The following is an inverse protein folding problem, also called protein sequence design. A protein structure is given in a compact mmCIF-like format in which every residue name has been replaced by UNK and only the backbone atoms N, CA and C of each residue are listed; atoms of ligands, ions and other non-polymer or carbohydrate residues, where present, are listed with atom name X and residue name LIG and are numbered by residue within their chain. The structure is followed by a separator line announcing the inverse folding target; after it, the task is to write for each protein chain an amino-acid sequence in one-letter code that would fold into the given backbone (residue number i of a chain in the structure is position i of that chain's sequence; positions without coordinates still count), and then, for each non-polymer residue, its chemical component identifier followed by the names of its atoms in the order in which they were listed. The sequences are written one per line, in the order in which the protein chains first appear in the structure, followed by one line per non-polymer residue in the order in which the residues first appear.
data_IF_741639887407
#
_entry.id   IF_741639887407
#
_cell.length_a   1.000
_cell.length_b   1.000
_cell.length_c   1.000
_cell.angle_alpha   90.00
_cell.angle_beta   90.00
_cell.angle_gamma   90.00
#
_symmetry.space_group_name_H-M   'P 1'
#
loop_
_entity.id
_entity.type
_entity.pdbx_description
1 polymer ?
#
# COMPACT_ATOMS: atom_id res chain seq x y z
N UNK A 1 -5.04 -13.79 0.72
CA UNK A 1 -4.08 -14.30 0.33
C UNK A 1 -4.31 -15.62 -0.31
N UNK A 2 -4.00 -16.94 0.74
CA UNK A 2 -3.97 -18.19 0.15
C UNK A 2 -4.81 -18.26 -0.67
N UNK A 3 -6.17 -18.36 -1.29
CA UNK A 3 -7.29 -18.28 -2.13
C UNK A 3 -6.24 -17.92 -3.01
N UNK A 4 -6.16 -16.85 -3.53
CA UNK A 4 -5.95 -15.49 -4.57
C UNK A 4 -4.62 -16.40 -4.97
N UNK A 5 -3.60 -17.20 -4.13
CA UNK A 5 -2.80 -17.60 -4.55
C UNK A 5 -2.87 -19.24 -5.61
N UNK A 6 -4.14 -19.72 -4.72
CA UNK A 6 -4.15 -21.27 -5.43
C UNK A 6 -4.86 -21.61 -7.09
N UNK A 7 -6.09 -19.79 -7.27
CA UNK A 7 -6.67 -19.68 -8.36
C UNK A 7 -5.33 -19.19 -9.20
N UNK A 8 -4.05 -18.38 -8.95
CA UNK A 8 -3.07 -18.14 -9.45
C UNK A 8 -2.66 -19.24 -10.59
N UNK A 9 -2.38 -20.30 -9.48
CA UNK A 9 -1.27 -21.71 -9.37
C UNK A 9 -2.63 -22.84 -10.66
N UNK A 10 -3.62 -22.27 -10.37
CA UNK A 10 -4.66 -23.45 -11.31
C UNK A 10 -4.43 -22.19 -12.71
N UNK A 11 -4.73 -21.07 -12.74
CA UNK A 11 -5.16 -20.56 -13.98
C UNK A 11 -3.55 -20.79 -14.86
N UNK A 12 -2.65 -20.65 -14.31
CA UNK A 12 -1.17 -21.09 -14.70
C UNK A 12 -1.09 -22.01 -15.37
N UNK A 13 -1.55 -23.18 -14.56
CA UNK A 13 -1.66 -24.56 -14.92
C UNK A 13 -2.53 -24.85 -16.29
N UNK A 14 -3.38 -24.15 -16.32
CA UNK A 14 -4.39 -24.74 -17.75
C UNK A 14 -3.82 -23.73 -19.09
N UNK A 15 -3.25 -22.43 -18.97
CA UNK A 15 -2.39 -22.23 -19.63
C UNK A 15 -1.20 -22.85 -19.87
N UNK A 16 -0.52 -23.62 -19.12
CA UNK A 16 1.00 -24.43 -19.40
C UNK A 16 0.84 -25.74 -19.39
N UNK A 17 1.07 -26.13 -20.95
CA UNK A 17 1.03 -27.73 -20.98
C UNK A 17 2.33 -28.67 -20.60
N UNK A 18 3.76 -28.42 -20.59
CA UNK A 18 5.11 -28.76 -19.91
C UNK A 18 5.20 -28.34 -18.86
N UNK A 19 4.94 -27.30 -17.70
CA UNK A 19 5.42 -27.47 -16.29
C UNK A 19 4.31 -27.35 -15.70
N UNK A 20 4.15 -28.46 -14.74
CA UNK A 20 2.60 -27.85 -13.49
C UNK A 20 3.51 -27.23 -12.45
N UNK A 21 3.02 -26.53 -11.51
CA UNK A 21 2.93 -25.72 -10.59
C UNK A 21 2.26 -26.28 -9.58
N UNK A 22 2.67 -26.73 -8.19
CA UNK A 22 2.47 -27.13 -7.24
C UNK A 22 2.19 -25.63 -6.08
N UNK A 23 1.13 -25.26 -5.81
CA UNK A 23 0.80 -24.59 -4.79
C UNK A 23 1.19 -25.25 -3.35
N UNK A 24 1.87 -24.44 -2.22
CA UNK A 24 2.08 -25.29 -1.18
C UNK A 24 1.84 -24.24 -0.18
N UNK A 25 0.82 -24.01 0.92
CA UNK A 25 0.13 -22.79 1.24
C UNK A 25 0.51 -23.25 2.93
N UNK A 26 1.20 -22.21 3.90
CA UNK A 26 1.15 -22.58 5.31
C UNK A 26 0.44 -21.24 5.73
N UNK A 27 -0.67 -21.31 6.85
CA UNK A 27 -1.06 -20.74 7.61
C UNK A 27 0.33 -19.95 8.28
N UNK A 28 0.29 -18.19 9.28
CA UNK A 28 1.16 -17.89 9.96
C UNK A 28 0.55 -17.29 11.08
N UNK A 29 1.14 -17.45 12.14
CA UNK A 29 0.18 -16.35 13.24
C UNK A 29 1.11 -14.64 12.91
N UNK A 30 0.26 -13.80 13.23
CA UNK A 30 0.80 -12.13 12.95
C UNK A 30 1.23 -11.79 13.72
N UNK A 31 2.71 -11.60 13.45
CA UNK A 31 3.84 -11.37 14.82
C UNK A 31 4.85 -12.07 14.84
N UNK A 32 4.68 -13.88 14.73
CA UNK A 32 5.19 -14.88 14.96
C UNK A 32 6.23 -15.04 14.16
N UNK A 33 7.81 -14.46 14.06
CA UNK A 33 8.80 -14.41 13.11
C UNK A 33 9.14 -15.88 13.41
N UNK A 34 9.61 -16.44 14.70
CA UNK A 34 10.14 -17.72 14.93
C UNK A 34 9.39 -18.68 14.44
N UNK A 35 7.99 -18.87 14.60
CA UNK A 35 6.98 -19.87 14.04
C UNK A 35 6.97 -19.89 12.30
N UNK A 36 7.13 -18.77 11.62
CA UNK A 36 6.75 -18.49 10.59
C UNK A 36 8.52 -19.26 9.92
N UNK A 37 9.45 -18.66 10.57
CA UNK A 37 10.96 -19.19 10.40
C UNK A 37 10.75 -21.08 10.14
N UNK A 38 10.21 -21.28 11.51
CA UNK A 38 10.23 -22.92 11.73
C UNK A 38 9.32 -23.50 10.67
N UNK A 39 8.04 -23.03 10.58
CA UNK A 39 6.89 -23.34 9.24
C UNK A 39 7.87 -23.04 7.90
N UNK A 40 8.51 -22.82 7.59
CA UNK A 40 9.25 -22.05 6.42
C UNK A 40 10.28 -23.24 6.45
N UNK A 41 11.06 -23.47 7.09
CA UNK A 41 12.05 -24.41 7.14
C UNK A 41 12.02 -25.80 6.57
N UNK A 42 10.46 -26.47 7.29
CA UNK A 42 10.37 -27.39 7.08
C UNK A 42 9.46 -27.85 5.84
N UNK A 43 8.55 -26.65 5.03
CA UNK A 43 8.24 -26.67 3.45
C UNK A 43 9.67 -27.06 2.63
N UNK A 44 10.99 -26.25 2.81
CA UNK A 44 12.18 -26.11 2.04
C UNK A 44 12.39 -27.40 1.42
N UNK A 45 11.75 -28.53 2.63
CA UNK A 45 12.20 -30.21 2.39
C UNK A 45 11.44 -30.08 1.17
N UNK A 46 10.47 -30.26 0.74
CA UNK A 46 9.88 -30.11 -0.26
C UNK A 46 10.37 -29.69 -1.59
N UNK A 47 11.55 -29.04 -1.52
CA UNK A 47 12.30 -28.75 -2.88
C UNK A 47 11.67 -27.35 -3.76
N UNK A 48 10.94 -26.28 -2.59
CA UNK A 48 10.62 -25.25 -3.36
C UNK A 48 11.28 -24.44 -4.34
N UNK A 49 10.42 -24.10 -5.55
CA UNK A 49 11.48 -23.23 -6.57
C UNK A 49 11.20 -21.78 -5.84
N UNK A 50 10.14 -21.27 -5.31
CA UNK A 50 10.24 -19.93 -4.73
C UNK A 50 9.11 -20.13 -4.03
N UNK A 51 9.10 -18.56 -3.23
CA UNK A 51 8.64 -18.67 -2.14
C UNK A 51 7.83 -17.19 -2.22
N UNK A 52 6.44 -17.11 -2.12
CA UNK A 52 5.50 -15.80 -1.88
C UNK A 52 5.92 -15.42 -0.37
N UNK A 53 6.39 -14.45 -0.56
CA UNK A 53 6.65 -13.62 1.41
C UNK A 53 5.05 -13.59 2.05
N UNK A 54 4.84 -13.73 3.20
CA UNK A 54 4.08 -13.08 3.84
C UNK A 54 3.22 -11.61 3.92
N UNK A 55 2.35 -11.60 4.51
CA UNK A 55 2.10 -9.94 4.39
C UNK A 55 2.67 -9.34 5.87
N UNK A 56 2.87 -9.58 7.05
CA UNK A 56 3.52 -9.40 7.54
C UNK A 56 4.90 -9.02 8.04
N UNK A 57 5.19 -7.58 8.09
CA UNK A 57 6.79 -7.20 7.58
C UNK A 57 7.74 -7.93 8.82
N UNK A 58 7.57 -8.46 10.21
CA UNK A 58 8.67 -9.06 10.85
C UNK A 58 8.62 -10.72 10.43
N UNK A 59 7.46 -11.15 10.04
CA UNK A 59 7.70 -12.46 9.19
C UNK A 59 8.24 -12.51 8.03
N UNK A 60 7.72 -11.28 7.63
CA UNK A 60 8.76 -11.30 5.62
C UNK A 60 9.52 -11.26 5.89
N UNK A 61 10.30 -10.51 6.80
CA UNK A 61 11.83 -10.38 6.77
C UNK A 61 12.52 -11.66 6.97
N UNK A 62 12.07 -12.37 8.17
CA UNK A 62 12.64 -13.78 8.60
C UNK A 62 12.49 -14.68 7.33
N UNK A 63 11.72 -14.55 6.55
CA UNK A 63 11.46 -15.22 5.55
C UNK A 63 12.37 -14.71 4.15
N UNK A 64 12.28 -13.80 4.41
CA UNK A 64 13.60 -13.13 3.48
C UNK A 64 14.90 -13.57 3.30
N UNK A 65 15.12 -13.45 5.06
CA UNK A 65 16.65 -14.38 5.41
C UNK A 65 17.27 -15.58 5.05
N UNK A 66 15.99 -16.11 5.54
CA UNK A 66 16.37 -17.30 5.35
C UNK A 66 16.36 -18.09 3.34
N UNK A 67 15.43 -17.30 2.83
CA UNK A 67 15.35 -17.81 1.75
C UNK A 67 16.82 -17.14 0.51
N UNK A 68 16.86 -15.66 1.05
CA UNK A 68 18.48 -15.42 0.82
C UNK A 68 19.82 -16.29 1.12
N UNK A 69 19.59 -17.11 2.29
CA UNK A 69 20.34 -17.78 2.57
C UNK A 69 20.61 -19.42 1.84
N UNK A 70 19.32 -19.13 1.49
CA UNK A 70 18.93 -21.04 0.63
C UNK A 70 19.07 -20.61 -1.04
N UNK A 71 19.33 -19.40 -1.36
CA UNK A 71 19.23 -19.14 -2.84
C UNK A 71 18.19 -19.98 -3.45
N UNK A 72 16.48 -19.66 -2.87
CA UNK A 72 15.30 -19.52 -2.96
C UNK A 72 14.90 -17.83 -3.32
N UNK A 73 14.52 -17.91 -5.06
CA UNK A 73 13.48 -16.38 -5.08
C UNK A 73 12.24 -16.25 -4.26
N UNK A 74 12.55 -15.10 -3.33
CA UNK A 74 11.23 -14.59 -2.82
C UNK A 74 10.48 -13.32 -3.51
N UNK A 75 9.50 -13.58 -2.80
CA UNK A 75 8.36 -12.62 -4.09
C UNK A 75 7.68 -11.74 -3.25
N UNK A 76 8.17 -10.34 -2.96
CA UNK A 76 7.70 -9.54 -1.94
C UNK A 76 6.19 -8.88 -3.04
N UNK A 77 4.86 -8.74 -1.90
CA UNK A 77 4.27 -7.59 -2.11
C UNK A 77 3.70 -6.52 -1.97
N UNK A 78 4.70 -6.27 -0.40
CA UNK A 78 4.34 -5.22 0.66
C UNK A 78 4.98 -4.24 0.22
N UNK A 79 4.25 -2.93 0.60
CA UNK A 79 4.88 -1.77 1.36
C UNK A 79 6.48 -1.73 1.53
N UNK A 80 6.98 -2.64 1.85
CA UNK A 80 8.29 -2.43 2.50
C UNK A 80 9.61 -2.79 2.16
N UNK A 81 10.28 -1.42 1.62
CA UNK A 81 12.07 -1.46 0.95
C UNK A 81 12.66 -1.17 1.85
N UNK A 82 12.36 -1.45 3.43
CA UNK A 82 14.27 -0.96 4.37
C UNK A 82 14.78 -2.25 4.56
N UNK A 83 14.43 -3.66 3.56
CA UNK A 83 15.39 -4.90 3.63
C UNK A 83 16.21 -4.50 2.02
N UNK A 84 17.35 -4.52 1.93
CA UNK A 84 18.14 -4.19 0.74
C UNK A 84 18.70 -6.09 0.58
N UNK A 85 17.54 -6.87 0.25
CA UNK A 85 18.00 -8.57 0.00
C UNK A 85 17.20 -8.60 -1.40
N UNK A 86 18.04 -9.53 -2.23
CA UNK A 86 18.06 -9.58 -3.47
C UNK A 86 16.56 -10.58 -3.60
N UNK A 87 15.54 -9.39 -3.48
CA UNK A 87 13.90 -10.23 -3.82
C UNK A 87 13.30 -9.66 -4.73
N UNK A 88 12.15 -10.21 -5.44
CA UNK A 88 11.68 -9.85 -6.53
C UNK A 88 9.71 -9.09 -6.19
N UNK A 89 9.96 -7.61 -5.85
CA UNK A 89 9.20 -6.98 -5.13
C UNK A 89 7.80 -6.30 -6.37
N UNK A 90 6.63 -7.65 -5.98
CA UNK A 90 5.62 -6.71 -6.91
C UNK A 90 4.76 -5.64 -6.91
N UNK A 91 5.06 -5.14 -5.82
CA UNK A 91 4.67 -3.83 -5.29
C UNK A 91 5.53 -2.54 -5.97
N UNK A 92 4.94 -1.85 -6.49
CA UNK A 92 5.34 -0.44 -7.58
C UNK A 92 6.69 0.43 -6.35
N UNK A 93 7.94 0.50 -6.44
CA UNK A 93 8.83 0.97 -5.67
C UNK A 93 8.30 2.58 -5.61
N UNK A 94 8.87 3.27 -3.99
CA UNK A 94 8.39 4.07 -3.85
C UNK A 94 9.12 5.69 -4.69
N UNK A 95 10.01 5.20 -5.26
CA UNK A 95 10.95 6.67 -6.29
C UNK A 95 9.69 6.61 -7.45
N UNK A 96 8.98 5.48 -7.76
CA UNK A 96 8.04 5.45 -9.18
C UNK A 96 7.04 6.28 -8.70
N UNK A 97 6.27 5.23 -7.36
CA UNK A 97 5.29 6.76 -7.30
C UNK A 97 6.08 7.86 -6.76
N UNK A 98 6.61 8.23 -6.09
CA UNK A 98 7.19 9.51 -6.23
C UNK A 98 7.25 10.64 -7.38
N UNK A 99 7.97 9.75 -8.31
CA UNK A 99 7.78 10.30 -9.59
C UNK A 99 6.18 10.86 -10.20
N UNK A 100 5.31 9.64 -9.99
CA UNK A 100 3.68 9.53 -10.55
C UNK A 100 3.08 11.02 -9.49
N UNK A 101 3.56 11.39 -8.58
CA UNK A 101 3.05 12.29 -7.54
C UNK A 101 3.47 13.88 -8.28
N UNK A 102 4.89 13.29 -8.51
CA UNK A 102 5.72 14.70 -8.53
C UNK A 102 4.88 15.20 -9.84
N UNK A 103 4.46 14.79 -10.76
CA UNK A 103 3.92 14.81 -12.43
C UNK A 103 2.50 15.01 -12.17
N UNK A 104 1.86 14.57 -11.61
CA UNK A 104 0.35 15.06 -11.03
C UNK A 104 0.48 16.82 -10.59
N UNK A 105 1.37 16.88 -9.44
CA UNK A 105 1.39 18.34 -8.74
C UNK A 105 2.11 19.21 -9.40
N UNK A 106 3.17 19.33 -10.57
CA UNK A 106 3.55 19.61 -11.34
C UNK A 106 2.76 19.97 -12.47
N UNK A 107 1.93 19.04 -13.27
CA UNK A 107 0.04 19.26 -14.16
C UNK A 107 -0.43 20.17 -13.56
N UNK A 108 -0.97 20.20 -12.39
CA UNK A 108 -1.62 21.10 -11.37
C UNK A 108 -1.18 22.41 -11.09
N UNK A 109 0.07 22.56 -11.61
CA UNK A 109 0.98 23.79 -10.89
C UNK A 109 1.38 24.66 -9.91
N UNK A 110 1.04 23.25 -8.26
CA UNK A 110 0.90 23.54 -7.65
C UNK A 110 2.20 24.47 -6.86
N UNK A 111 2.41 25.34 -6.89
CA UNK A 111 3.78 26.40 -6.17
C UNK A 111 3.89 26.25 -4.93
N UNK A 112 3.19 25.61 -3.86
CA UNK A 112 3.21 25.19 -2.50
C UNK A 112 2.33 24.52 -2.02
N UNK A 113 2.59 23.11 -1.46
CA UNK A 113 2.38 22.15 -0.67
C UNK A 113 2.21 21.51 0.78
N UNK A 114 1.97 20.82 1.52
CA UNK A 114 1.92 20.23 2.53
C UNK A 114 2.15 18.45 2.44
N UNK A 115 3.59 17.93 2.38
CA UNK A 115 3.10 16.52 2.81
C UNK A 115 2.36 16.08 4.41
N UNK A 116 1.64 15.50 3.92
CA UNK A 116 0.93 14.56 5.12
C UNK A 116 1.28 12.89 5.19
N UNK A 117 2.05 12.61 5.97
CA UNK A 117 2.32 11.23 6.30
C UNK A 117 1.87 10.53 7.47
N UNK A 118 1.94 9.59 7.44
CA UNK A 118 1.42 8.50 8.48
C UNK A 118 2.17 8.17 10.03
N UNK A 119 3.65 7.87 9.62
CA UNK A 119 4.49 7.33 10.34
C UNK A 119 5.60 6.86 9.72
N UNK A 120 6.93 6.74 10.24
CA UNK A 120 8.48 6.97 10.29
C UNK A 120 8.56 5.93 9.09
N UNK A 121 8.02 4.87 8.83
CA UNK A 121 7.76 3.89 7.46
C UNK A 121 7.79 4.26 6.19
N UNK A 122 6.50 5.72 6.36
CA UNK A 122 6.56 6.76 4.73
C UNK A 122 7.70 7.39 4.50
N UNK A 123 8.64 7.81 5.84
CA UNK A 123 9.78 9.00 5.51
C UNK A 123 10.41 8.69 4.12
N UNK A 124 10.97 7.20 3.93
CA UNK A 124 11.75 6.80 2.16
C UNK A 124 10.65 7.23 1.50
N UNK A 125 9.61 7.46 1.31
CA UNK A 125 8.84 8.08 0.33
C UNK A 125 8.90 9.55 0.38
N UNK A 126 8.67 9.90 1.14
CA UNK A 126 8.80 11.16 1.62
C UNK A 126 9.98 12.08 1.30
N UNK A 127 11.14 11.33 1.48
CA UNK A 127 12.61 11.79 1.09
C UNK A 127 12.72 11.46 -0.06
N UNK A 128 12.32 10.59 -1.20
CA UNK A 128 12.15 10.43 -2.61
C UNK A 128 11.69 11.78 -3.25
N UNK A 129 10.39 12.40 -3.13
CA UNK A 129 9.75 13.29 -3.23
C UNK A 129 10.04 14.06 -3.12
N UNK A 130 10.73 14.63 -1.48
CA UNK A 130 11.57 15.90 -1.84
C UNK A 130 12.99 16.06 -2.66
N UNK A 131 13.58 14.47 -2.75
CA UNK A 131 14.74 14.37 -3.91
C UNK A 131 14.20 15.15 -4.92
N UNK A 132 13.35 14.62 -6.07
CA UNK A 132 12.81 14.75 -6.70
C UNK A 132 12.77 16.03 -7.50
N UNK A 133 12.45 16.78 -6.40
CA UNK A 133 12.63 18.48 -6.40
C UNK A 133 13.77 19.60 -6.48
N UNK A 134 14.50 18.91 -5.32
CA UNK A 134 15.55 19.78 -5.42
C UNK A 134 15.37 20.84 -4.58
N UNK A 135 16.10 21.44 -5.12
CA UNK A 135 15.88 23.54 -3.90
C UNK A 135 15.19 24.45 -4.81
N UNK A 136 15.29 24.23 -6.32
CA UNK A 136 14.31 24.78 -7.40
C UNK A 136 12.48 24.74 -7.33
N UNK A 137 12.47 23.68 -6.53
CA UNK A 137 10.88 23.33 -6.41
C UNK A 137 9.90 24.33 -5.45
N UNK A 138 8.81 23.70 -5.64
CA UNK A 138 7.64 24.20 -5.01
C UNK A 138 8.06 24.21 -3.42
N UNK A 139 7.72 25.24 -2.69
CA UNK A 139 7.79 25.09 -0.94
C UNK A 139 7.22 23.86 -0.90
N UNK A 140 7.28 22.67 0.22
CA UNK A 140 7.06 21.70 0.25
C UNK A 140 7.16 21.86 1.86
N UNK A 141 5.95 21.48 3.10
CA UNK A 141 5.74 21.62 4.12
C UNK A 141 5.56 20.12 4.57
N UNK A 142 6.23 19.48 5.64
CA UNK A 142 6.34 18.41 6.02
C UNK A 142 5.62 18.12 7.61
N UNK A 143 4.36 16.63 7.60
CA UNK A 143 3.79 16.83 8.43
C UNK A 143 3.51 15.58 9.24
N UNK A 144 3.98 14.58 9.53
CA UNK A 144 3.27 13.75 10.32
C UNK A 144 1.72 13.75 11.14
N UNK A 145 0.98 12.92 11.36
CA UNK A 145 -0.25 12.90 11.44
C UNK A 145 -0.47 11.67 12.70
N UNK A 146 0.29 10.84 12.61
CA UNK A 146 0.45 9.67 13.13
C UNK A 146 1.72 9.34 14.44
N UNK A 147 1.20 10.13 15.93
CA UNK A 147 2.11 10.86 16.38
C UNK A 147 1.92 10.06 17.99
N UNK A 148 1.60 8.67 17.89
CA UNK A 148 0.84 7.95 18.81
C UNK A 148 -0.20 8.85 19.77
N UNK A 149 -1.20 9.36 19.23
CA UNK A 149 -2.60 10.15 19.55
C UNK A 149 -3.53 8.75 19.73
N UNK A 150 -3.33 7.64 19.65
CA UNK A 150 -4.60 6.55 19.85
C UNK A 150 -5.60 7.29 18.81
N UNK A 151 -5.52 7.52 17.47
CA UNK A 151 -6.39 7.55 16.42
C UNK A 151 -6.85 8.76 16.58
N UNK A 152 -6.54 10.38 17.45
CA UNK A 152 -6.64 11.15 17.44
C UNK A 152 -5.35 12.48 16.66
N UNK A 153 -6.63 12.79 15.56
CA UNK A 153 -5.51 13.70 14.44
C UNK A 153 -5.79 14.71 14.18
N UNK A 154 -6.95 15.17 15.03
CA UNK A 154 -7.36 16.67 14.70
C UNK A 154 -6.45 17.81 15.12
N UNK A 155 -5.44 17.82 16.58
CA UNK A 155 -4.48 18.21 16.80
C UNK A 155 -3.38 18.98 15.79
N UNK A 156 -2.84 17.91 14.83
CA UNK A 156 -2.66 17.94 13.53
C UNK A 156 -3.33 18.49 12.29
N UNK A 157 -4.51 18.22 12.39
CA UNK A 157 -5.16 18.42 11.02
C UNK A 157 -5.82 20.09 11.41
N UNK A 158 -5.98 21.13 13.01
CA UNK A 158 -5.93 22.21 13.22
C UNK A 158 -4.80 23.04 12.99
N UNK A 159 -3.48 22.50 12.91
CA UNK A 159 -2.24 23.20 12.67
C UNK A 159 -1.98 23.38 11.31
N UNK A 160 -2.61 21.82 10.24
CA UNK A 160 -2.30 22.27 9.32
C UNK A 160 -3.71 23.36 8.64
N UNK A 161 -4.66 23.18 9.09
CA UNK A 161 -5.51 24.42 8.83
C UNK A 161 -5.44 25.95 8.77
N UNK A 162 -4.63 26.01 10.26
CA UNK A 162 -4.21 27.02 10.60
C UNK A 162 -2.77 27.78 9.86
N UNK A 163 -2.39 27.02 9.42
CA UNK A 163 -1.02 27.56 7.68
C UNK A 163 -1.58 28.09 6.38
N UNK A 164 -2.98 27.95 6.51
CA UNK A 164 -3.39 28.49 5.32
C UNK A 164 -3.09 27.72 4.37
N UNK A 165 -2.20 26.16 4.30
CA UNK A 165 -2.41 25.81 3.42
C UNK A 165 -3.53 24.91 2.36
N UNK A 166 -3.61 24.59 1.23
CA UNK A 166 -4.89 24.17 0.76
C UNK A 166 -4.23 23.15 -0.20
N UNK A 167 -3.50 22.98 -0.61
CA UNK A 167 -2.68 21.65 -1.39
C UNK A 167 -2.27 20.30 -0.43
N UNK A 168 -2.52 19.23 -0.64
CA UNK A 168 -2.11 18.58 0.24
C UNK A 168 -1.71 17.00 -0.56
N UNK A 169 -0.70 17.08 0.02
CA UNK A 169 0.14 15.34 -0.47
C UNK A 169 -0.14 14.64 0.74
N UNK A 170 -1.38 13.42 1.03
CA UNK A 170 -1.46 12.46 1.91
C UNK A 170 -0.75 10.83 1.37
N UNK A 171 0.08 10.62 2.30
CA UNK A 171 0.45 9.44 2.19
C UNK A 171 0.61 8.60 3.86
N UNK A 172 -0.32 7.79 3.74
CA UNK A 172 -0.71 6.41 4.63
C UNK A 172 -1.42 5.22 4.52
N UNK A 173 -1.25 4.38 5.41
CA UNK A 173 -2.21 3.08 5.25
C UNK A 173 -3.72 3.45 5.27
N UNK A 174 -4.20 2.16 4.35
CA UNK A 174 -5.65 1.73 4.66
C UNK A 174 -6.44 1.83 6.16
N UNK A 175 -5.39 1.80 7.31
CA UNK A 175 -5.89 1.92 8.27
C UNK A 175 -6.50 2.48 9.30
N UNK A 176 -5.72 4.05 8.64
CA UNK A 176 -5.41 5.16 9.46
C UNK A 176 -6.01 6.12 8.69
N UNK A 177 -5.83 6.10 7.39
CA UNK A 177 -7.01 7.11 6.08
C UNK A 177 -7.90 7.23 6.21
N UNK A 178 -8.90 6.36 6.45
CA UNK A 178 -10.19 6.71 6.80
C UNK A 178 -10.23 7.56 7.87
N UNK A 179 -9.61 7.16 9.06
CA UNK A 179 -10.03 8.27 10.69
C UNK A 179 -9.82 9.33 10.03
N UNK A 180 -8.32 9.73 9.40
CA UNK A 180 -7.34 10.85 9.08
C UNK A 180 -8.86 11.38 8.53
N UNK A 181 -9.23 11.41 7.29
CA UNK A 181 -10.12 11.90 6.73
C UNK A 181 -11.40 12.03 7.21
N UNK A 182 -12.45 11.84 7.98
CA UNK A 182 -13.23 11.75 8.94
C UNK A 182 -13.22 13.02 9.59
N UNK A 183 -11.74 12.73 10.77
CA UNK A 183 -11.39 14.00 11.58
C UNK A 183 -11.41 15.63 10.34
N UNK A 184 -10.37 15.15 9.26
CA UNK A 184 -10.56 16.35 8.60
C UNK A 184 -11.53 17.04 8.08
N UNK A 185 -12.57 16.40 7.73
CA UNK A 185 -13.97 16.90 7.32
C UNK A 185 -14.47 17.06 9.02
N UNK A 186 -14.26 17.02 9.82
CA UNK A 186 -14.66 17.56 11.16
C UNK A 186 -14.04 18.88 11.89
N UNK A 187 -12.47 19.27 11.38
CA UNK A 187 -11.97 20.17 11.74
C UNK A 187 -11.82 21.31 9.86
N UNK A 188 -13.00 20.58 8.99
CA UNK A 188 -13.55 21.49 8.02
C UNK A 188 -12.08 22.03 7.23
N UNK A 189 -11.40 21.34 6.51
CA UNK A 189 -10.45 21.01 5.76
C UNK A 189 -10.95 19.97 4.84
N UNK A 190 -12.19 19.60 4.26
CA UNK A 190 -12.54 18.78 3.48
C UNK A 190 -13.92 19.52 2.60
N UNK A 191 -12.94 20.91 2.34
CA UNK A 191 -13.98 21.63 1.85
C UNK A 191 -13.52 21.99 0.24
N UNK A 192 -14.28 22.54 -0.90
CA UNK A 192 -13.97 23.26 -2.17
C UNK A 192 -12.63 23.88 -2.15
N UNK A 193 -12.29 24.24 -1.21
CA UNK A 193 -11.08 25.23 -0.56
C UNK A 193 -9.84 24.22 -1.06
N UNK A 194 -9.83 23.31 -0.51
CA UNK A 194 -9.03 22.30 -0.77
C UNK A 194 -8.71 21.40 -1.92
N UNK A 195 -7.60 20.45 -2.20
CA UNK A 195 -6.87 20.09 -2.80
C UNK A 195 -5.97 18.54 -2.24
N UNK A 196 -6.86 17.26 -2.52
CA UNK A 196 -5.85 16.44 -1.83
C UNK A 196 -5.32 15.24 -2.86
N UNK A 197 -3.74 14.90 -2.77
CA UNK A 197 -3.24 13.82 -3.86
C UNK A 197 -3.06 12.52 -2.50
N UNK A 198 -3.75 11.63 -2.95
CA UNK A 198 -3.67 10.53 -2.05
C UNK A 198 -2.62 9.13 -2.36
N UNK A 199 -1.44 9.19 -1.93
CA UNK A 199 -0.57 8.20 -2.12
C UNK A 199 -0.47 6.78 -1.80
N UNK A 200 -1.99 6.88 -1.63
CA UNK A 200 -2.70 4.68 -1.56
C UNK A 200 -3.26 4.78 -2.12
N UNK A 201 -1.99 3.31 -2.79
CA UNK A 201 -2.88 2.62 -4.21
C UNK A 201 -3.82 1.85 -4.23
N UNK A 202 -4.74 1.38 -2.78
CA UNK A 202 -5.93 1.31 -2.35
C UNK A 202 -6.81 2.08 -2.03
N UNK A 203 -6.94 3.14 -2.46
CA UNK A 203 -7.90 3.89 -2.19
C UNK A 203 -9.15 4.29 -2.50
N UNK A 204 -9.32 3.52 -3.76
CA UNK A 204 -10.52 3.40 -4.19
C UNK A 204 -11.24 2.39 -3.41
N UNK A 205 -11.02 1.72 -2.28
CA UNK A 205 -11.45 0.57 -1.41
C UNK A 205 -12.15 1.39 -0.07
N UNK A 206 -11.97 2.75 0.15
CA UNK A 206 -12.79 3.28 0.69
C UNK A 206 -13.88 4.13 0.70
N UNK A 207 -14.68 4.23 1.40
CA UNK A 207 -15.94 4.58 0.94
C UNK A 207 -15.99 5.80 1.38
N UNK A 208 -15.85 6.89 0.40
CA UNK A 208 -16.42 8.41 -0.06
C UNK A 208 -17.56 8.98 0.16
N UNK A 209 -18.44 8.23 -0.01
CA UNK A 209 -19.93 9.08 0.32
C UNK A 209 -19.90 10.05 1.18
N UNK A 210 -19.30 9.68 2.36
CA UNK A 210 -19.46 10.93 3.42
C UNK A 210 -19.01 12.49 3.40
N UNK A 211 -17.79 12.39 2.37
CA UNK A 211 -17.36 13.44 1.21
C UNK A 211 -17.56 14.35 0.30
N UNK A 212 -18.82 13.66 -0.36
CA UNK A 212 -19.66 13.88 -1.78
C UNK A 212 -19.97 15.15 -1.66
N UNK A 213 -20.26 15.66 -0.82
CA UNK A 213 -20.85 17.17 -0.53
C UNK A 213 -19.94 18.20 -0.20
N UNK A 214 -18.53 18.11 0.28
CA UNK A 214 -17.63 18.92 0.51
C UNK A 214 -17.28 19.32 -0.88
N UNK A 215 -17.63 19.35 -1.94
CA UNK A 215 -16.78 19.45 -2.82
C UNK A 215 -15.30 19.77 -3.13
N UNK A 216 -14.61 18.96 -2.22
CA UNK A 216 -13.42 18.68 -2.62
C UNK A 216 -12.72 18.16 -3.33
N UNK A 217 -11.18 18.49 -3.91
CA UNK A 217 -10.65 18.08 -4.72
C UNK A 217 -9.78 16.79 -4.24
N UNK A 218 -10.07 15.15 -4.44
CA UNK A 218 -9.30 14.17 -4.20
C UNK A 218 -8.69 13.59 -5.29
N UNK A 219 -7.65 13.64 -5.53
CA UNK A 219 -6.90 12.92 -6.68
C UNK A 219 -6.39 11.64 -6.36
N UNK A 220 -6.39 10.80 -6.59
CA UNK A 220 -6.00 9.40 -5.98
C UNK A 220 -4.94 8.28 -7.53
N UNK A 221 -4.02 7.09 -6.97
CA UNK A 221 -3.79 6.72 -7.60
C UNK A 221 -4.28 5.20 -7.85
N UNK A 222 -4.35 4.43 -9.51
CA UNK A 222 -5.01 3.15 -8.62
C UNK A 222 -4.19 2.11 -10.33
N UNK A 223 -3.51 1.10 -10.01
CA UNK A 223 -2.87 0.10 -10.79
C UNK A 223 -3.90 -0.92 -11.01
N UNK A 224 -5.00 -1.53 -10.31
CA UNK A 224 -6.14 -2.18 -10.93
C UNK A 224 -6.75 -1.68 -11.72
N UNK A 225 -7.33 -1.82 -12.90
CA UNK A 225 -7.89 -1.32 -13.61
C UNK A 225 -9.47 -2.39 -13.76
N UNK A 226 -10.86 -1.87 -12.66
CA UNK A 226 -12.06 -2.53 -12.59
C UNK A 226 -12.86 -2.87 -14.15
N UNK A 227 -12.64 -2.14 -14.79
CA UNK A 227 -13.03 -2.39 -16.08
C UNK A 227 -12.64 -3.42 -17.01
N UNK A 228 -11.01 -3.96 -16.43
CA UNK A 228 -10.86 -4.70 -16.86
C UNK A 228 -11.62 -6.43 -16.96
N UNK A 229 -11.74 -7.33 -18.19
CA UNK A 229 -12.34 -8.14 -18.37
C UNK A 229 -11.97 -9.46 -16.68
N UNK A 230 -10.24 -9.63 -17.63
CA UNK A 230 -9.75 -10.47 -16.58
C UNK A 230 -9.78 -10.34 -15.14
N UNK A 231 -9.59 -8.96 -14.72
CA UNK A 231 -9.95 -8.52 -13.19
C UNK A 231 -11.31 -8.66 -12.71
N UNK A 232 -12.41 -7.96 -13.61
CA UNK A 232 -13.87 -8.83 -12.97
C UNK A 232 -14.16 -10.09 -12.93
N UNK A 233 -13.48 -11.27 -13.52
CA UNK A 233 -13.48 -12.63 -13.73
C UNK A 233 -12.46 -13.26 -12.32
N UNK A 234 -11.34 -12.38 -12.07
CA UNK A 234 -11.01 -13.02 -11.05
C UNK A 234 -11.74 -12.74 -9.45
N UNK A 235 -12.06 -11.23 -9.54
CA UNK A 235 -12.95 -10.86 -8.86
C UNK A 235 -14.22 -12.04 -8.21
N UNK A 236 -14.80 -11.94 -9.84
CA UNK A 236 -16.72 -12.89 -9.43
C UNK A 236 -15.64 -14.67 -8.53
N UNK A 237 -14.65 -14.91 -9.12
CA UNK A 237 -14.20 -16.16 -8.91
C UNK A 237 -13.81 -16.17 -6.99
N UNK A 238 -13.81 -15.13 -6.55
CA UNK A 238 -13.04 -14.70 -5.29
C UNK A 238 -14.12 -14.64 -4.31
N UNK A 239 -15.22 -13.95 -4.46
CA UNK A 239 -16.59 -13.50 -4.12
C UNK A 239 -17.33 -14.80 -4.14
N UNK A 240 -17.53 -15.62 -5.69
CA UNK A 240 -18.31 -16.48 -5.52
C UNK A 240 -18.10 -17.69 -5.06
N UNK A 241 -17.08 -17.79 -4.23
CA UNK A 241 -16.34 -18.96 -3.84
C UNK A 241 -16.65 -18.85 -1.94
N UNK A 242 -17.58 -17.79 -1.69
CA UNK A 242 -17.91 -17.70 -0.43
C UNK A 242 -19.17 -17.88 -0.58
N UNK A 243 -19.64 -19.09 -0.32
CA UNK A 243 -21.11 -19.95 0.43
C UNK A 243 -21.98 -18.75 0.68
N UNK A 244 -22.78 -17.99 0.45
CA UNK A 244 -23.77 -16.80 0.96
C UNK A 244 -24.54 -17.12 2.24
N UNK A 245 -23.78 -16.58 2.75
CA UNK A 245 -24.26 -16.54 4.62
C UNK A 245 -25.29 -17.17 5.09
N UNK A 246 -24.87 -18.29 5.42
CA UNK A 246 -26.23 -18.87 6.58
C UNK A 246 -26.27 -18.24 7.31
N UNK A 247 -26.79 -17.62 7.39
CA UNK A 247 -27.74 -16.91 8.81
C UNK A 247 -28.58 -18.23 9.77
#
# INVERSE_FOLDING_TARGET
MAKIFQLAISKANEENEDIRLHAVTIEIDAGDAFGTSKKLCKILRQNLVAVFGPTTDMAAKHAMSICDAKELPFVDTRWDFGAQLSTINLHPHPSQLAMAIKDVVTSFGWETFTIIYESGEYLMFVKELLELYGTSGPTIVVRRYELDLNGNYRNVLRRIKNSGESSFVVVGSLNTLPELLKQAQQVGIMTGAYRYIIGNLDFQTIDLEPYQHGDTNITAFRVVSPESDNVAEVAKMLYESEEPFQN
#
